data_IF_253754241805
#
_entry.id   IF_253754241805
#
_cell.length_a   1.000
_cell.length_b   1.000
_cell.length_c   1.000
_cell.angle_alpha   90.00
_cell.angle_beta   90.00
_cell.angle_gamma   90.00
#
_symmetry.space_group_name_H-M   'P 1'
#
loop_
_entity.id
_entity.type
_entity.pdbx_description
1 polymer ?
#
# COMPACT_ATOMS: atom_id res chain seq x y z
N UNK A 1 4.94 13.65 5.69
CA UNK A 1 6.29 12.39 5.35
C UNK A 1 6.02 12.38 3.52
N UNK A 2 5.31 13.69 2.80
CA UNK A 2 5.31 13.29 0.95
C UNK A 2 5.43 14.40 0.40
N UNK A 3 5.80 15.33 0.67
CA UNK A 3 5.88 16.56 0.19
C UNK A 3 6.91 17.13 -0.59
N UNK A 4 7.49 16.18 -0.85
CA UNK A 4 8.84 16.34 -2.09
C UNK A 4 9.56 15.13 -2.83
N UNK A 5 8.97 14.17 -3.07
CA UNK A 5 9.20 13.12 -3.73
C UNK A 5 7.83 12.99 -5.48
N UNK A 6 8.28 12.96 -6.65
CA UNK A 6 7.83 12.92 -7.39
C UNK A 6 6.78 11.36 -7.49
N UNK A 7 5.77 11.77 -7.86
CA UNK A 7 4.66 10.71 -7.89
C UNK A 7 5.13 8.97 -8.01
N UNK A 8 5.41 8.89 -9.20
CA UNK A 8 6.70 7.75 -9.41
C UNK A 8 7.25 7.01 -8.32
N UNK A 9 8.33 8.06 -8.01
CA UNK A 9 9.09 7.34 -7.05
C UNK A 9 8.42 7.01 -5.26
N UNK A 10 6.98 8.01 -4.82
CA UNK A 10 6.26 7.57 -4.29
C UNK A 10 5.38 6.47 -4.20
N UNK A 11 5.13 6.02 -5.38
CA UNK A 11 4.37 4.71 -5.94
C UNK A 11 5.73 3.65 -5.58
N UNK A 12 6.59 3.46 -5.85
CA UNK A 12 8.26 2.71 -6.06
C UNK A 12 7.97 2.14 -4.55
N UNK A 13 8.59 3.55 -3.76
CA UNK A 13 9.17 3.62 -2.22
C UNK A 13 7.88 2.42 -1.52
N UNK A 14 6.47 2.75 -2.06
CA UNK A 14 5.36 2.19 -1.82
C UNK A 14 5.09 0.39 -2.02
N UNK A 15 5.86 -0.01 -3.31
CA UNK A 15 5.99 -1.12 -3.95
C UNK A 15 6.52 -1.88 -3.21
N UNK A 16 7.26 -1.17 -2.45
CA UNK A 16 8.11 -2.15 -1.49
C UNK A 16 7.49 -2.97 -0.37
N UNK A 17 6.36 -2.57 -0.57
CA UNK A 17 5.28 -2.61 1.03
C UNK A 17 5.36 -4.41 1.23
N UNK A 18 4.99 -4.83 -0.49
CA UNK A 18 5.05 -6.40 -0.77
C UNK A 18 5.97 -7.56 0.08
N UNK A 19 7.29 -6.92 0.28
CA UNK A 19 8.23 -7.67 0.72
C UNK A 19 8.38 -8.09 2.15
N UNK A 20 8.47 -6.87 3.05
CA UNK A 20 8.08 -6.50 4.51
C UNK A 20 6.44 -7.49 4.94
N UNK A 21 5.85 -7.48 4.18
CA UNK A 21 4.49 -8.06 4.32
C UNK A 21 4.58 -9.55 4.08
N UNK A 22 5.61 -9.78 3.64
CA UNK A 22 5.51 -11.36 3.31
C UNK A 22 6.44 -11.87 4.40
N UNK A 23 7.86 -11.17 4.58
CA UNK A 23 8.91 -11.20 5.58
C UNK A 23 7.80 -11.51 6.93
N UNK A 24 6.83 -10.52 7.19
CA UNK A 24 6.37 -10.74 8.84
C UNK A 24 5.46 -11.86 8.50
N UNK A 25 4.89 -11.94 7.48
CA UNK A 25 3.74 -13.28 7.85
C UNK A 25 4.24 -14.41 7.89
N UNK A 26 5.99 -15.06 7.80
CA UNK A 26 6.16 -15.85 7.77
C UNK A 26 6.92 -15.34 9.04
N UNK A 27 7.63 -14.52 9.52
CA UNK A 27 8.46 -15.20 11.08
C UNK A 27 7.13 -14.84 11.81
N UNK A 28 5.94 -14.38 12.12
CA UNK A 28 4.97 -13.67 13.11
C UNK A 28 3.34 -15.06 12.86
N UNK A 29 3.41 -15.28 11.88
CA UNK A 29 2.11 -16.18 11.74
C UNK A 29 2.88 -18.06 10.94
N UNK A 30 3.93 -18.23 11.00
CA UNK A 30 4.28 -19.51 10.43
C UNK A 30 3.68 -19.57 8.94
N UNK A 31 3.35 -19.04 7.98
CA UNK A 31 2.46 -18.82 7.11
C UNK A 31 4.19 -19.00 6.34
N UNK A 32 3.57 -20.62 5.68
CA UNK A 32 4.32 -21.05 4.17
C UNK A 32 4.01 -20.35 2.87
N UNK A 33 4.86 -19.52 2.57
CA UNK A 33 5.11 -19.06 1.22
C UNK A 33 5.06 -20.20 0.43
N UNK A 34 4.41 -20.62 -0.91
CA UNK A 34 5.58 -21.35 -1.94
C UNK A 34 7.15 -20.22 -2.59
N UNK A 35 7.51 -20.92 -3.03
CA UNK A 35 9.12 -20.02 -3.81
C UNK A 35 8.99 -19.74 -4.55
N UNK A 36 7.76 -20.06 -5.48
CA UNK A 36 7.23 -19.06 -6.29
C UNK A 36 6.61 -17.83 -6.05
N UNK A 37 5.66 -17.82 -4.80
CA UNK A 37 5.02 -16.38 -4.37
C UNK A 37 6.58 -15.49 -4.00
N UNK A 38 7.54 -16.13 -3.45
CA UNK A 38 8.81 -15.16 -3.21
C UNK A 38 9.36 -14.49 -4.35
N UNK A 39 9.84 -15.79 -5.33
CA UNK A 39 10.04 -15.20 -6.88
C UNK A 39 9.04 -14.02 -7.59
N UNK A 40 7.87 -14.57 -7.39
CA UNK A 40 6.56 -13.22 -7.97
C UNK A 40 6.91 -12.08 -7.01
N UNK A 41 7.28 -11.96 -5.83
CA UNK A 41 7.39 -10.54 -4.82
C UNK A 41 8.52 -9.75 -5.73
N UNK A 42 9.85 -10.64 -5.61
CA UNK A 42 10.91 -10.10 -6.04
C UNK A 42 10.83 -10.15 -7.47
N UNK A 43 10.68 -10.37 -8.13
CA UNK A 43 10.10 -10.06 -9.84
C UNK A 43 9.73 -8.55 -9.88
N UNK A 44 8.84 -8.62 -9.14
CA UNK A 44 7.68 -7.19 -9.06
C UNK A 44 8.46 -6.13 -8.24
N UNK A 45 9.39 -6.33 -7.38
CA UNK A 45 10.44 -5.67 -6.54
C UNK A 45 11.40 -5.12 -7.44
N UNK A 46 11.75 -6.26 -8.09
CA UNK A 46 12.70 -5.42 -9.60
C UNK A 46 12.57 -4.79 -10.46
N UNK A 47 11.58 -5.43 -11.33
CA UNK A 47 10.57 -4.58 -12.30
C UNK A 47 10.32 -3.63 -11.79
N UNK A 48 9.97 -2.78 -10.86
CA UNK A 48 9.55 -1.62 -10.50
C UNK A 48 11.20 -0.98 -10.36
N UNK A 49 11.72 -1.79 -9.57
CA UNK A 49 12.88 -0.53 -8.90
C UNK A 49 13.53 -0.47 -10.64
N UNK A 50 13.64 -1.51 -11.72
CA UNK A 50 14.19 -0.99 -12.98
C UNK A 50 13.45 -0.12 -13.42
N UNK A 51 11.95 0.09 -13.72
CA UNK A 51 11.20 1.30 -13.97
C UNK A 51 11.66 2.27 -13.51
N UNK A 52 12.31 2.65 -12.11
CA UNK A 52 12.69 3.55 -11.75
C UNK A 52 14.21 4.24 -11.80
N UNK A 53 14.67 3.20 -12.50
CA UNK A 53 15.90 4.45 -12.70
C UNK A 53 16.52 4.95 -13.96
N UNK A 54 15.68 5.21 -14.56
CA UNK A 54 15.77 6.57 -15.47
C UNK A 54 14.63 7.12 -15.73
N UNK A 55 13.55 7.36 -15.05
CA UNK A 55 12.55 8.04 -14.78
C UNK A 55 12.52 9.68 -14.40
N UNK A 56 13.11 10.03 -14.93
CA UNK A 56 13.73 11.80 -15.00
C UNK A 56 15.28 12.25 -13.64
N UNK A 57 15.96 12.64 -13.70
CA UNK A 57 16.88 13.22 -12.88
C UNK A 57 16.23 13.95 -12.11
N UNK A 58 15.31 14.62 -11.98
CA UNK A 58 14.55 15.10 -10.94
C UNK A 58 14.01 14.60 -9.80
N UNK A 59 14.04 12.86 -10.19
CA UNK A 59 13.14 11.86 -9.01
C UNK A 59 13.90 11.73 -7.84
N UNK A 60 15.37 11.38 -8.47
CA UNK A 60 16.26 10.93 -7.95
C UNK A 60 17.13 11.86 -6.70
N UNK A 61 17.45 13.16 -7.02
CA UNK A 61 17.66 14.14 -6.60
C UNK A 61 16.99 14.92 -5.30
N UNK A 62 15.58 14.38 -5.28
CA UNK A 62 14.80 14.40 -4.17
C UNK A 62 14.49 13.75 -3.12
N UNK A 63 15.71 12.52 -3.50
CA UNK A 63 15.52 11.81 -2.40
C UNK A 63 16.95 11.63 -1.60
N UNK A 64 17.66 13.25 -1.98
CA UNK A 64 18.74 13.07 -1.33
C UNK A 64 18.18 14.12 -0.20
N UNK A 65 17.49 13.71 0.76
CA UNK A 65 17.41 14.40 2.24
C UNK A 65 18.70 13.99 2.75
N UNK A 66 19.57 14.79 4.18
CA UNK A 66 20.68 14.83 4.35
C UNK A 66 21.15 13.65 4.47
N UNK A 67 20.41 12.64 5.18
CA UNK A 67 20.72 11.22 5.70
C UNK A 67 19.91 10.42 4.59
N UNK A 68 20.27 9.77 3.45
CA UNK A 68 19.69 8.60 2.76
C UNK A 68 19.36 7.15 3.74
N UNK A 69 20.55 6.84 4.41
CA UNK A 69 20.23 6.09 5.87
C UNK A 69 19.29 6.19 6.37
N UNK A 70 18.78 7.49 6.68
CA UNK A 70 17.68 7.20 7.53
C UNK A 70 16.67 6.99 6.82
N UNK A 71 16.36 7.56 5.80
CA UNK A 71 15.01 8.11 5.21
C UNK A 71 14.74 6.35 4.53
N UNK A 72 15.91 5.02 4.38
CA UNK A 72 15.76 4.20 4.09
C UNK A 72 15.25 3.11 5.21
N UNK A 73 15.95 3.63 6.15
CA UNK A 73 15.82 2.75 7.59
C UNK A 73 13.99 2.93 8.09
N UNK A 74 13.96 4.43 7.93
CA UNK A 74 12.22 4.85 8.37
C UNK A 74 11.27 3.98 7.40
N UNK A 75 11.83 4.00 6.15
CA UNK A 75 10.44 3.42 5.45
C UNK A 75 10.85 1.89 5.20
N UNK A 76 11.80 0.74 5.97
CA UNK A 76 11.88 -0.12 6.38
C UNK A 76 10.80 -0.50 7.85
N UNK A 77 11.12 0.13 8.68
CA UNK A 77 10.40 0.28 9.31
C UNK A 77 8.89 0.32 9.63
N UNK A 78 8.59 1.29 8.58
CA UNK A 78 7.75 1.75 7.97
C UNK A 78 6.22 0.74 7.53
N UNK A 79 7.15 -0.04 6.80
CA UNK A 79 6.66 -0.94 5.73
C UNK A 79 6.32 -2.22 7.15
N UNK A 80 7.59 -2.68 8.18
CA UNK A 80 7.46 -3.40 9.22
C UNK A 80 6.47 -3.73 9.95
N UNK A 81 6.13 -2.30 10.36
CA UNK A 81 4.78 -2.11 10.88
C UNK A 81 3.11 -2.25 10.26
N UNK A 82 3.54 -1.20 9.13
CA UNK A 82 2.55 -2.14 7.55
C UNK A 82 2.29 -3.82 7.59
N UNK A 83 3.34 -4.77 7.77
CA UNK A 83 3.35 -5.75 7.42
C UNK A 83 2.62 -6.83 8.68
N UNK A 84 2.90 -6.43 10.09
CA UNK A 84 2.75 -6.38 11.07
C UNK A 84 1.10 -6.81 11.03
N UNK A 85 0.67 -5.08 10.30
CA UNK A 85 -0.87 -4.98 10.81
C UNK A 85 -1.45 -5.77 9.63
N UNK A 86 -1.19 -6.01 8.79
CA UNK A 86 -1.80 -7.03 7.37
C UNK A 86 -1.73 -8.66 8.20
N UNK A 87 -0.83 -8.75 9.10
CA UNK A 87 -0.96 -10.21 9.18
C UNK A 87 -1.30 -10.52 10.69
N UNK A 88 -1.76 -9.67 11.37
CA UNK A 88 -2.81 -9.18 12.55
C UNK A 88 -3.90 -9.50 12.42
N UNK A 89 -4.57 -8.47 10.63
CA UNK A 89 -5.93 -8.55 10.07
C UNK A 89 -6.33 -10.02 9.76
N UNK A 90 -5.12 -10.48 9.19
CA UNK A 90 -5.61 -12.17 8.91
C UNK A 90 -5.56 -13.09 10.16
N UNK A 91 -4.88 -12.91 10.77
CA UNK A 91 -4.94 -13.94 12.19
C UNK A 91 -6.56 -13.51 12.89
N UNK A 92 -6.83 -12.51 12.94
CA UNK A 92 -8.23 -12.18 13.63
C UNK A 92 -9.42 -12.24 12.61
N UNK A 93 -9.20 -12.25 11.42
CA UNK A 93 -10.08 -12.85 10.45
C UNK A 93 -10.01 -14.46 10.85
N UNK A 94 -8.96 -15.47 10.20
CA UNK A 94 -9.17 -16.40 10.96
C UNK A 94 -9.94 -16.98 12.21
N UNK A 95 -9.37 -16.43 12.93
CA UNK A 95 -9.69 -17.18 14.27
C UNK A 95 -11.26 -16.69 14.62
N UNK A 96 -11.42 -15.69 13.86
CA UNK A 96 -13.14 -15.15 14.09
C UNK A 96 -13.49 -14.74 12.97
N UNK A 97 -13.58 -15.98 12.17
CA UNK A 97 -14.15 -15.76 10.72
C UNK A 97 -16.00 -15.22 10.92
N UNK A 98 -16.66 -15.78 11.59
CA UNK A 98 -17.95 -15.21 12.25
C UNK A 98 -18.37 -13.61 12.35
N UNK A 99 -16.85 -13.26 12.72
CA UNK A 99 -17.27 -11.43 13.12
C UNK A 99 -17.29 -11.29 11.63
N UNK A 100 -18.48 -9.37 11.95
CA UNK A 100 -18.36 -8.95 10.75
C UNK A 100 -17.24 -7.87 10.43
N UNK A 101 -17.20 -7.91 9.30
CA UNK A 101 -15.64 -7.19 8.86
C UNK A 101 -15.84 -5.58 8.63
N UNK A 102 -17.22 -5.28 9.33
CA UNK A 102 -17.38 -3.45 9.37
C UNK A 102 -17.14 -3.43 11.13
N UNK A 103 -17.09 -4.53 11.58
CA UNK A 103 -17.15 -4.32 13.04
C UNK A 103 -15.29 -4.44 13.58
N UNK A 104 -14.69 -5.20 12.70
CA UNK A 104 -13.02 -5.19 12.79
C UNK A 104 -12.72 -3.94 12.17
N UNK A 105 -13.68 -2.37 11.44
CA UNK A 105 -12.96 -1.96 10.74
C UNK A 105 -13.09 -0.47 11.39
N UNK A 106 -14.11 -1.13 12.30
CA UNK A 106 -15.05 0.39 13.39
C UNK A 106 -13.84 0.32 14.15
N UNK A 107 -13.71 -0.62 14.93
CA UNK A 107 -12.74 -0.79 16.39
C UNK A 107 -11.12 -0.45 15.53
N UNK A 108 -10.51 -0.69 14.38
CA UNK A 108 -9.25 -0.32 14.17
C UNK A 108 -9.38 1.44 13.76
N UNK A 109 -10.55 2.15 12.87
CA UNK A 109 -10.93 3.31 13.07
C UNK A 109 -10.97 3.82 14.42
N UNK A 110 -11.37 3.23 15.34
CA UNK A 110 -11.43 4.31 16.47
C UNK A 110 -10.55 4.20 17.36
N UNK A 111 -9.42 3.23 17.58
CA UNK A 111 -8.23 3.55 18.04
C UNK A 111 -7.45 4.44 17.31
N UNK A 112 -7.16 4.13 15.72
CA UNK A 112 -6.99 5.14 14.90
C UNK A 112 -7.36 6.45 15.00
N UNK A 113 -8.42 7.54 15.62
CA UNK A 113 -8.96 8.23 15.98
C UNK A 113 -8.22 8.66 17.48
N UNK A 114 -8.48 7.80 17.92
CA UNK A 114 -7.55 8.28 19.88
C UNK A 114 -6.80 8.24 19.75
N UNK A 115 -5.42 7.87 18.37
CA UNK A 115 -4.31 8.31 18.46
C UNK A 115 -4.13 9.35 18.48
N UNK A 116 -4.51 9.25 17.01
CA UNK A 116 -4.49 11.19 15.95
C UNK A 116 -5.30 12.05 17.13
N UNK A 117 -6.14 11.87 17.39
CA UNK A 117 -6.99 12.80 18.11
C UNK A 117 -5.97 13.29 19.57
N UNK A 118 -5.46 12.51 20.43
CA UNK A 118 -4.53 12.73 21.39
C UNK A 118 -3.70 13.81 21.07
N UNK A 119 -2.59 13.28 19.69
CA UNK A 119 -1.56 13.64 19.17
C UNK A 119 -2.27 15.07 18.26
N UNK A 120 -3.19 15.13 17.96
CA UNK A 120 -3.47 16.49 17.60
C UNK A 120 -3.75 17.68 18.56
N UNK A 121 -4.08 16.89 19.77
CA UNK A 121 -4.30 17.69 20.98
C UNK A 121 -2.98 18.60 21.59
N UNK A 122 -2.09 17.25 21.66
CA UNK A 122 -0.31 17.47 22.56
C UNK A 122 0.17 18.51 21.22
N UNK A 123 -0.44 18.18 20.21
CA UNK A 123 0.66 19.17 18.70
C UNK A 123 0.59 20.61 18.82
N UNK A 124 -1.09 20.72 18.92
CA UNK A 124 -1.43 22.10 19.29
C UNK A 124 -1.88 22.47 17.45
N UNK A 125 -1.86 21.64 16.29
CA UNK A 125 -2.22 21.00 15.52
C UNK A 125 -3.39 21.45 14.85
N UNK A 126 -4.56 21.17 15.94
CA UNK A 126 -5.87 20.68 15.86
C UNK A 126 -6.39 22.06 15.95
N UNK A 127 -6.02 23.50 16.65
CA UNK A 127 -6.34 24.63 16.62
C UNK A 127 -6.36 25.41 15.24
N UNK A 128 -4.99 25.11 14.59
CA UNK A 128 -4.53 25.56 13.52
C UNK A 128 -5.56 25.07 12.26
N UNK A 129 -5.95 23.82 12.09
CA UNK A 129 -6.72 23.10 11.71
C UNK A 129 -8.63 23.74 11.21
N UNK A 130 -8.83 24.10 12.46
CA UNK A 130 -10.20 24.93 12.81
C UNK A 130 -10.00 26.31 12.51
N UNK A 131 -9.39 26.99 12.81
CA UNK A 131 -9.00 28.10 12.17
C UNK A 131 -8.73 28.21 10.64
N UNK A 132 -7.99 26.99 10.08
CA UNK A 132 -8.23 27.28 8.35
C UNK A 132 -9.63 26.71 7.90
N UNK A 133 -9.87 25.72 8.45
CA UNK A 133 -11.25 25.77 8.01
C UNK A 133 -12.57 26.56 7.91
N UNK A 134 -12.35 27.40 9.15
CA UNK A 134 -13.29 28.54 9.64
C UNK A 134 -13.08 29.61 8.38
N UNK A 135 -11.91 29.96 7.45
CA UNK A 135 -11.39 30.83 6.63
C UNK A 135 -11.78 30.32 5.46
N UNK A 136 -11.74 29.12 5.33
CA UNK A 136 -12.48 28.38 3.90
C UNK A 136 -13.06 27.28 4.23
N UNK A 137 -14.62 27.49 3.83
CA UNK A 137 -15.74 26.75 4.15
C UNK A 137 -15.98 25.49 2.91
N UNK A 138 -15.06 26.23 1.54
CA UNK A 138 -14.91 25.27 0.53
C UNK A 138 -14.12 23.98 0.85
N UNK A 139 -12.99 24.40 1.43
CA UNK A 139 -11.96 23.41 1.68
C UNK A 139 -12.63 22.25 2.81
N UNK A 140 -13.62 22.24 3.06
CA UNK A 140 -14.20 21.61 4.74
C UNK A 140 -15.27 20.44 3.25
N UNK A 141 -15.73 21.11 2.58
CA UNK A 141 -16.65 20.63 1.39
C UNK A 141 -15.67 19.12 0.67
N UNK A 142 -14.62 19.66 0.67
CA UNK A 142 -13.69 19.01 -0.16
C UNK A 142 -13.35 17.74 0.88
N UNK A 143 -12.93 18.02 2.05
CA UNK A 143 -12.21 17.30 2.86
C UNK A 143 -13.12 16.51 3.20
N UNK A 144 -14.31 16.83 3.84
CA UNK A 144 -15.62 16.00 4.09
C UNK A 144 -16.16 15.02 2.95
N UNK A 145 -16.08 15.52 1.19
CA UNK A 145 -16.36 14.31 0.14
C UNK A 145 -15.17 13.76 0.16
N UNK A 146 -13.78 13.96 0.48
CA UNK A 146 -12.58 13.02 0.88
C UNK A 146 -12.92 12.22 1.71
N UNK A 147 -13.33 12.18 2.96
CA UNK A 147 -13.23 11.22 3.79
C UNK A 147 -14.16 10.48 3.66
N UNK A 148 -16.13 11.03 3.05
CA UNK A 148 -16.82 9.97 2.65
C UNK A 148 -16.13 8.94 1.48
N UNK A 149 -15.80 9.67 0.43
CA UNK A 149 -14.93 8.60 -0.19
C UNK A 149 -14.30 7.59 0.39
N UNK A 150 -13.05 7.83 1.44
CA UNK A 150 -12.28 7.26 1.65
C UNK A 150 -13.19 6.13 2.78
N UNK A 151 -13.98 6.41 3.02
CA UNK A 151 -15.07 5.95 4.09
C UNK A 151 -15.68 4.51 3.13
N UNK A 152 -16.09 4.25 1.97
CA UNK A 152 -16.80 3.80 1.11
C UNK A 152 -14.90 3.23 0.45
N UNK A 153 -14.12 3.26 0.60
CA UNK A 153 -13.13 2.85 -0.32
C UNK A 153 -12.39 1.91 1.21
N UNK A 154 -12.72 2.35 1.94
CA UNK A 154 -12.42 1.52 3.59
C UNK A 154 -13.22 0.04 3.39
N UNK A 155 -14.78 0.49 3.51
CA UNK A 155 -15.42 -0.63 3.36
C UNK A 155 -14.92 -1.66 2.48
N UNK A 156 -14.67 -1.66 0.76
CA UNK A 156 -14.21 -2.39 -0.08
C UNK A 156 -13.08 -3.10 0.16
N UNK A 157 -12.05 -2.16 1.13
CA UNK A 157 -10.81 -2.95 1.78
C UNK A 157 -10.69 -3.99 2.70
N UNK A 158 -11.96 -3.98 3.77
CA UNK A 158 -12.22 -4.72 4.64
C UNK A 158 -12.68 -5.78 3.89
N UNK A 159 -13.80 -6.08 3.42
CA UNK A 159 -14.18 -6.95 2.64
C UNK A 159 -13.86 -7.74 2.17
N UNK A 160 -12.49 -6.58 1.16
CA UNK A 160 -11.70 -7.39 0.11
C UNK A 160 -10.51 -8.60 1.13
N UNK A 161 -10.07 -7.94 2.35
CA UNK A 161 -9.36 -8.78 3.53
C UNK A 161 -10.24 -9.53 4.08
N UNK A 162 -11.37 -9.35 4.25
CA UNK A 162 -12.27 -11.06 4.93
C UNK A 162 -12.33 -11.50 4.23
N UNK A 163 -12.41 -11.76 2.75
CA UNK A 163 -12.86 -12.93 1.45
C UNK A 163 -11.70 -13.47 1.41
N UNK A 164 -10.92 -12.34 0.81
CA UNK A 164 -9.38 -13.24 0.47
C UNK A 164 -7.87 -12.70 0.70
N UNK A 165 -8.22 -11.90 2.21
CA UNK A 165 -6.79 -11.66 2.77
C UNK A 165 -6.02 -10.43 2.61
N UNK A 166 -5.57 -10.62 3.62
CA UNK A 166 -4.36 -9.12 3.44
C UNK A 166 -3.39 -8.75 2.25
N UNK A 167 -3.10 -10.40 1.37
CA UNK A 167 -2.07 -10.58 0.71
C UNK A 167 -2.75 -10.10 -0.66
N UNK A 168 -4.14 -10.59 -0.85
CA UNK A 168 -4.39 -10.43 -2.01
C UNK A 168 -5.45 -8.91 -1.99
N UNK A 169 -5.06 -8.33 -0.59
CA UNK A 169 -5.64 -7.02 -0.93
C UNK A 169 -4.27 -5.81 -1.21
N UNK A 170 -3.37 -6.33 -0.99
CA UNK A 170 -2.15 -5.78 -1.05
C UNK A 170 -1.29 -5.84 -2.60
N UNK A 171 -1.93 -6.72 -3.14
CA UNK A 171 -2.01 -7.39 -4.38
C UNK A 171 -2.62 -6.26 -5.63
N UNK A 172 -4.06 -6.10 -5.60
CA UNK A 172 -4.99 -5.63 -5.73
C UNK A 172 -4.55 -4.02 -5.74
N UNK A 173 -4.39 -3.17 -4.66
CA UNK A 173 -3.73 -2.00 -4.85
C UNK A 173 -2.71 -2.61 -5.32
N UNK A 174 -1.56 -2.88 -5.59
CA UNK A 174 -0.23 -2.31 -6.10
C UNK A 174 -0.74 -2.57 -7.44
N UNK A 175 -1.45 -3.62 -8.05
CA UNK A 175 -1.96 -3.60 -9.70
C UNK A 175 -2.41 -2.22 -9.44
N UNK A 176 -3.56 -2.00 -9.10
CA UNK A 176 -4.13 -0.38 -9.21
C UNK A 176 -3.13 0.82 -9.46
N UNK A 177 -2.35 0.85 -8.30
CA UNK A 177 -1.18 1.76 -8.19
C UNK A 177 -0.36 1.91 -9.69
N UNK A 178 -0.19 0.49 -9.84
CA UNK A 178 0.72 0.57 -11.19
C UNK A 178 -0.02 0.78 -12.82
N UNK A 179 -0.98 0.61 -12.67
CA UNK A 179 -1.81 1.12 -13.84
C UNK A 179 -1.88 2.91 -13.73
N UNK A 180 -2.15 3.09 -12.69
CA UNK A 180 -2.31 4.81 -12.53
C UNK A 180 -1.06 5.27 -13.06
N UNK A 181 0.45 4.52 -12.69
CA UNK A 181 1.54 5.07 -13.13
C UNK A 181 1.67 5.20 -14.30
N UNK A 182 1.23 3.71 -15.74
CA UNK A 182 1.70 3.66 -16.84
C UNK A 182 0.53 4.75 -17.36
N UNK A 183 -0.82 4.70 -17.02
CA UNK A 183 -1.76 5.97 -17.21
C UNK A 183 -1.04 7.15 -17.02
N UNK A 184 -0.77 7.41 -16.52
CA UNK A 184 0.28 8.79 -16.11
C UNK A 184 1.32 9.25 -17.28
N UNK A 185 2.17 8.28 -17.44
CA UNK A 185 3.60 8.22 -18.21
C UNK A 185 3.09 8.19 -19.80
N UNK A 186 1.70 7.55 -20.20
CA UNK A 186 1.40 7.42 -21.49
C UNK A 186 0.51 9.07 -21.66
N UNK A 187 -0.39 9.50 -20.56
CA UNK A 187 -0.87 10.83 -21.07
C UNK A 187 0.55 11.81 -21.30
N UNK A 188 0.87 12.01 -20.21
CA UNK A 188 2.30 13.07 -19.79
C UNK A 188 2.96 12.98 -21.11
N UNK A 189 2.85 11.75 -22.28
CA UNK A 189 3.67 11.93 -23.11
C UNK A 189 5.67 11.52 -23.42
N UNK A 190 5.69 11.02 -22.29
CA UNK A 190 7.31 10.96 -21.92
C UNK A 190 7.55 9.39 -22.50
N UNK A 191 8.13 8.99 -23.50
CA UNK A 191 8.28 7.91 -23.68
C UNK A 191 8.99 6.93 -23.51
N UNK A 192 8.38 6.20 -22.56
CA UNK A 192 9.33 4.92 -21.42
C UNK A 192 10.59 4.10 -22.30
N UNK A 193 11.21 4.39 -22.00
CA UNK A 193 13.17 3.60 -22.67
C UNK A 193 12.71 2.19 -22.38
N UNK A 194 13.22 1.47 -23.57
CA UNK A 194 12.96 -0.31 -24.32
C UNK A 194 13.22 -0.55 -22.89
N UNK A 195 13.90 -0.31 -21.93
CA UNK A 195 14.30 -1.14 -20.70
C UNK A 195 13.39 -0.63 -19.28
N UNK A 196 12.41 0.16 -19.60
CA UNK A 196 11.49 0.59 -18.37
C UNK A 196 10.26 -0.41 -19.01
N UNK A 197 10.15 -0.61 -20.25
CA UNK A 197 8.97 -1.93 -20.99
C UNK A 197 9.23 -3.15 -20.31
N UNK A 198 10.73 -3.87 -20.83
CA UNK A 198 11.20 -4.66 -19.99
C UNK A 198 10.55 -4.69 -17.72
N UNK A 199 10.67 -3.81 -17.66
CA UNK A 199 10.55 -3.35 -16.47
C UNK A 199 8.34 -3.88 -15.99
N UNK A 200 8.30 -3.31 -16.95
CA UNK A 200 6.64 -3.47 -16.87
C UNK A 200 6.31 -4.96 -17.52
N UNK A 201 7.02 -5.38 -18.28
CA UNK A 201 6.48 -6.82 -18.60
C UNK A 201 6.89 -8.00 -17.63
N UNK A 202 8.25 -7.24 -15.90
CA UNK A 202 8.26 -7.87 -15.38
C UNK A 202 6.99 -7.70 -13.80
N UNK A 203 6.88 -6.52 -14.13
CA UNK A 203 5.61 -6.56 -12.77
C UNK A 203 4.23 -7.41 -13.77
N UNK A 204 3.93 -7.00 -14.74
CA UNK A 204 2.81 -7.54 -14.83
C UNK A 204 2.94 -9.21 -15.02
N UNK A 205 4.07 -10.14 -15.17
CA UNK A 205 4.29 -11.11 -15.32
C UNK A 205 4.11 -12.04 -14.02
N UNK A 206 4.62 -10.99 -12.91
CA UNK A 206 4.86 -10.97 -11.64
C UNK A 206 3.52 -10.79 -10.42
N UNK A 207 2.53 -10.30 -11.42
CA UNK A 207 1.54 -10.11 -10.40
C UNK A 207 0.06 -10.64 -11.25
N UNK A 208 0.41 -11.77 -12.97
CA UNK A 208 -0.74 -12.87 -13.05
C UNK A 208 -0.22 -13.97 -12.63
N UNK A 209 0.76 -14.26 -12.73
CA UNK A 209 1.69 -15.64 -12.31
C UNK A 209 0.83 -15.57 -10.38
N UNK A 210 1.09 -14.77 -9.56
CA UNK A 210 0.67 -14.62 -8.17
C UNK A 210 -0.70 -14.59 -8.35
N UNK A 211 -1.84 -13.79 -9.36
CA UNK A 211 -3.00 -13.82 -8.73
C UNK A 211 -3.23 -15.47 -9.36
N UNK A 212 -2.96 -16.07 -10.25
CA UNK A 212 -3.35 -17.18 -10.32
C UNK A 212 -3.23 -18.53 -9.70
N UNK A 213 -1.67 -18.24 -9.21
CA UNK A 213 -1.65 -19.54 -7.76
C UNK A 213 -2.80 -19.03 -6.78
N UNK A 214 -3.07 -18.13 -6.48
CA UNK A 214 -3.55 -17.91 -5.46
C UNK A 214 -5.53 -17.91 -6.03
N UNK A 215 -5.74 -18.34 -7.16
CA UNK A 215 -7.05 -18.10 -7.40
C UNK A 215 -6.83 -19.93 -7.68
N UNK A 216 -6.05 -20.67 -8.02
CA UNK A 216 -6.41 -22.04 -7.88
C UNK A 216 -6.24 -22.61 -6.54
N UNK A 217 -4.94 -21.76 -5.88
CA UNK A 217 -5.14 -22.08 -4.16
C UNK A 217 -6.77 -22.05 -3.21
N UNK A 218 -7.17 -20.99 -3.78
CA UNK A 218 -8.99 -20.66 -3.02
C UNK A 218 -9.45 -21.68 -3.81
N UNK A 219 -10.06 -22.23 -4.99
CA UNK A 219 -10.70 -23.37 -5.88
C UNK A 219 -10.00 -24.71 -5.14
N UNK A 220 -9.22 -25.01 -4.92
CA UNK A 220 -8.81 -26.20 -4.24
C UNK A 220 -9.46 -26.43 -2.66
N UNK A 221 -9.31 -25.09 -1.56
CA UNK A 221 -10.12 -25.17 -0.53
C UNK A 221 -11.37 -25.05 -0.41
N UNK A 222 -12.27 -24.83 -1.76
CA UNK A 222 -13.33 -24.97 -2.01
C UNK A 222 -13.95 -26.18 -2.22
N UNK A 223 -13.26 -27.13 -2.81
CA UNK A 223 -13.93 -28.61 -3.55
C UNK A 223 -13.52 -29.57 -2.19
N UNK A 224 -12.14 -29.03 -1.36
CA UNK A 224 -12.53 -30.77 -0.14
C UNK A 224 -13.18 -29.78 0.76
#
# INVERSE_FOLDING_TARGET
MLLNITYSAQVLAKSCKMVPVMLMGVVLHGKRYSMLEYVCMTLIGLGVAAFAQKGSSKVTGKLASPNPVLGYSLCLVNLAFDGYTNAAQDHINERHRKNSPIHMMCWMNFWTALYYGLYMLVSGSGAELVSFCARHPDALVDIVLFCLCGAVGQLFIFFTIKTFGALVNTLVCTTRKFFNILLSVIWNGNPLLPNQWAGVGMVFTGLLVQGLMKSKKHSKKKAE
#
